data_IF_883422207972
#
_entry.id   IF_883422207972
#
_cell.length_a   1.000
_cell.length_b   1.000
_cell.length_c   1.000
_cell.angle_alpha   90.00
_cell.angle_beta   90.00
_cell.angle_gamma   90.00
#
_symmetry.space_group_name_H-M   'P 1'
#
loop_
_entity.id
_entity.type
_entity.pdbx_description
1 polymer ?
#
# COMPACT_ATOMS: atom_id res chain seq x y z
N UNK A 1 -11.59 -3.71 -13.39
CA UNK A 1 -12.63 -2.78 -11.62
C UNK A 1 -11.42 -2.18 -11.53
N UNK A 2 -11.37 -0.94 -10.67
CA UNK A 2 -11.12 -0.12 -9.24
C UNK A 2 -11.18 -1.26 -8.26
N UNK A 3 -10.25 -1.42 -7.38
CA UNK A 3 -10.48 -1.95 -5.71
C UNK A 3 -10.06 -1.02 -4.97
N UNK A 4 -11.16 -1.20 -4.18
CA UNK A 4 -11.61 -0.08 -2.95
C UNK A 4 -11.55 -0.25 -1.64
N UNK A 5 -10.51 0.52 -0.99
CA UNK A 5 -10.09 0.65 0.54
C UNK A 5 -10.98 0.92 0.87
N UNK A 6 -11.34 0.58 2.52
CA UNK A 6 -12.03 1.34 3.36
C UNK A 6 -11.64 1.75 3.78
N UNK A 7 -12.57 2.94 5.21
CA UNK A 7 -12.31 3.59 5.86
C UNK A 7 -11.27 2.86 7.33
N UNK A 8 -10.68 3.10 8.08
CA UNK A 8 -10.60 2.99 9.76
C UNK A 8 -12.00 2.62 10.59
N UNK A 9 -12.08 1.45 10.95
CA UNK A 9 -12.86 1.33 11.39
C UNK A 9 -14.23 0.69 11.09
N UNK A 10 -14.69 0.58 9.80
CA UNK A 10 -15.85 0.02 9.02
C UNK A 10 -15.69 -1.69 8.95
N UNK A 11 -14.48 -2.33 10.16
CA UNK A 11 -14.64 -3.83 10.04
C UNK A 11 -14.92 -3.93 11.54
N UNK A 12 -16.06 -4.84 12.55
CA UNK A 12 -15.67 -5.30 13.29
C UNK A 12 -14.77 -6.24 13.98
N UNK A 13 -13.79 -5.43 15.30
CA UNK A 13 -12.96 -6.50 15.68
C UNK A 13 -13.44 -7.73 16.35
N UNK A 14 -13.88 -8.78 16.38
CA UNK A 14 -13.85 -10.04 17.12
C UNK A 14 -12.47 -9.88 18.15
N UNK A 15 -12.97 -10.38 19.36
CA UNK A 15 -12.34 -10.33 20.13
C UNK A 15 -11.16 -11.19 20.12
N UNK A 16 -9.49 -10.54 20.53
CA UNK A 16 -8.50 -11.59 20.37
C UNK A 16 -8.18 -12.95 20.91
N UNK A 17 -7.87 -13.56 19.70
CA UNK A 17 -7.52 -15.42 19.69
C UNK A 17 -6.03 -15.32 20.24
N UNK A 18 -5.90 -14.74 21.98
CA UNK A 18 -4.77 -15.42 22.69
C UNK A 18 -3.73 -16.58 22.59
N UNK A 19 -4.15 -17.58 21.51
CA UNK A 19 -4.02 -18.68 21.88
C UNK A 19 -3.08 -19.66 20.61
N UNK A 20 -1.78 -20.00 21.15
CA UNK A 20 -0.94 -20.95 20.33
C UNK A 20 0.29 -20.44 19.67
N UNK A 21 1.40 -21.00 19.99
CA UNK A 21 3.26 -20.53 19.34
C UNK A 21 3.14 -20.65 17.97
N UNK A 22 2.63 -20.06 17.40
CA UNK A 22 1.76 -19.58 15.91
C UNK A 22 3.30 -19.26 14.88
N UNK A 23 4.09 -18.42 15.00
CA UNK A 23 5.34 -18.48 14.05
C UNK A 23 5.55 -19.56 13.24
N UNK A 24 5.25 -20.47 13.24
CA UNK A 24 5.14 -21.69 12.10
C UNK A 24 4.16 -21.34 11.00
N UNK A 25 4.39 -20.87 10.40
CA UNK A 25 3.97 -20.30 9.03
C UNK A 25 3.76 -22.08 8.32
N UNK A 26 2.15 -22.05 7.40
CA UNK A 26 2.03 -22.72 6.20
C UNK A 26 1.57 -24.22 6.90
N UNK A 27 0.12 -24.04 7.59
CA UNK A 27 -0.49 -25.13 7.23
C UNK A 27 -0.47 -26.50 7.93
N UNK A 28 0.06 -26.46 9.49
CA UNK A 28 0.01 -27.60 10.66
C UNK A 28 -1.45 -28.32 10.37
N UNK A 29 -1.74 -29.21 11.06
CA UNK A 29 -2.43 -29.75 11.74
C UNK A 29 -3.61 -29.05 12.66
N UNK A 30 -2.92 -28.39 13.20
CA UNK A 30 -3.30 -27.24 14.15
C UNK A 30 -3.90 -25.75 13.61
N UNK A 31 -3.78 -25.76 12.17
CA UNK A 31 -3.70 -24.56 12.00
C UNK A 31 -3.50 -24.67 10.01
N UNK A 32 -5.17 -25.11 9.56
CA UNK A 32 -4.85 -25.62 8.55
C UNK A 32 -4.89 -24.30 7.31
N UNK A 33 -5.13 -23.54 8.08
CA UNK A 33 -5.73 -22.59 7.05
C UNK A 33 -4.52 -21.02 6.94
N UNK A 34 -3.49 -21.73 7.58
CA UNK A 34 -1.95 -20.88 7.64
C UNK A 34 -1.17 -20.66 6.47
N UNK A 35 -0.96 -19.54 5.73
CA UNK A 35 -0.05 -19.83 4.69
C UNK A 35 1.92 -19.30 5.06
N UNK A 36 2.53 -19.79 4.51
CA UNK A 36 3.46 -19.61 3.78
C UNK A 36 3.85 -18.58 3.29
N UNK A 37 4.67 -17.41 3.71
CA UNK A 37 5.14 -16.25 3.12
C UNK A 37 5.03 -16.25 1.77
N UNK A 38 5.25 -17.58 0.86
CA UNK A 38 5.01 -17.62 -0.17
C UNK A 38 4.11 -18.17 -0.97
N UNK A 39 3.50 -18.55 -0.53
CA UNK A 39 1.63 -19.05 -0.37
C UNK A 39 0.65 -17.46 -0.16
N UNK A 40 1.48 -16.70 0.47
CA UNK A 40 0.61 -15.14 0.79
C UNK A 40 0.88 -14.64 -0.64
N UNK A 41 1.93 -14.96 -0.64
CA UNK A 41 2.90 -13.93 -1.88
C UNK A 41 2.19 -14.10 -3.03
N UNK A 42 1.84 -15.34 -3.83
CA UNK A 42 1.21 -15.81 -4.70
C UNK A 42 -0.38 -15.54 -4.59
N UNK A 43 -0.88 -15.69 -3.23
CA UNK A 43 -2.11 -15.31 -2.93
C UNK A 43 -2.56 -13.60 -3.64
N UNK A 44 -1.62 -12.58 -2.68
CA UNK A 44 -1.62 -11.27 -3.36
C UNK A 44 -1.43 -10.84 -4.11
N UNK A 45 -0.50 -11.74 -4.89
CA UNK A 45 -0.12 -11.27 -6.87
C UNK A 45 -1.12 -12.50 -7.46
N UNK A 46 -2.25 -13.18 -7.61
CA UNK A 46 -2.76 -14.12 -8.42
C UNK A 46 -3.38 -13.31 -9.43
N UNK A 47 -3.75 -12.46 -9.81
CA UNK A 47 -4.10 -11.67 -10.92
C UNK A 47 -2.89 -11.75 -11.74
N UNK A 48 -1.56 -12.23 -11.48
CA UNK A 48 -0.75 -11.73 -12.54
C UNK A 48 -0.60 -10.38 -13.36
N UNK A 49 -0.66 -9.50 -12.74
CA UNK A 49 -1.25 -8.22 -13.35
C UNK A 49 0.07 -7.56 -12.79
N UNK A 50 1.29 -6.94 -14.19
CA UNK A 50 2.21 -6.46 -13.76
C UNK A 50 2.58 -5.44 -14.44
N UNK A 51 3.10 -4.71 -14.81
CA UNK A 51 4.25 -3.85 -15.71
C UNK A 51 5.40 -4.40 -16.32
N UNK A 52 5.95 -5.71 -15.83
CA UNK A 52 7.13 -6.69 -16.32
C UNK A 52 8.48 -6.39 -14.90
N UNK A 53 9.22 -7.32 -15.26
CA UNK A 53 10.18 -7.53 -14.37
C UNK A 53 10.80 -6.33 -15.00
N UNK A 54 11.57 -5.69 -13.48
CA UNK A 54 12.62 -4.35 -14.02
C UNK A 54 12.04 -3.45 -14.72
N UNK A 55 10.89 -2.70 -14.58
CA UNK A 55 10.15 -2.16 -15.06
C UNK A 55 10.55 -0.46 -14.20
N UNK A 56 10.65 0.48 -15.57
CA UNK A 56 10.49 1.93 -15.32
C UNK A 56 9.62 2.53 -15.61
N UNK A 57 8.70 3.14 -14.49
CA UNK A 57 7.67 3.73 -14.62
C UNK A 57 7.61 5.26 -14.44
N UNK A 58 7.14 5.96 -15.13
CA UNK A 58 6.72 7.43 -15.36
C UNK A 58 5.54 7.41 -13.88
N UNK A 59 5.87 8.51 -12.98
CA UNK A 59 4.64 9.27 -12.39
C UNK A 59 4.10 10.52 -12.36
N UNK A 60 2.80 11.08 -11.88
CA UNK A 60 2.61 11.92 -11.95
C UNK A 60 1.53 12.31 -10.77
N UNK A 61 1.16 13.68 -10.34
CA UNK A 61 0.44 14.15 -10.08
C UNK A 61 -0.64 14.53 -10.99
N UNK A 62 -1.79 14.37 -10.72
CA UNK A 62 -3.00 14.86 -12.38
C UNK A 62 -3.15 16.43 -12.01
N UNK A 63 -3.11 16.89 -13.02
CA UNK A 63 -3.24 18.38 -13.04
C UNK A 63 -4.31 19.17 -13.41
N UNK A 64 -5.62 18.38 -13.90
CA UNK A 64 -7.14 18.58 -14.26
C UNK A 64 -7.91 17.38 -14.40
N UNK A 65 -8.96 17.70 -13.96
CA UNK A 65 -9.81 16.51 -14.19
C UNK A 65 -9.62 16.28 -15.55
N UNK A 66 -9.90 14.63 -15.51
CA UNK A 66 -10.22 13.76 -16.67
C UNK A 66 -11.54 14.09 -17.66
N UNK A 67 -11.82 14.23 -18.78
CA UNK A 67 -13.02 14.10 -19.47
C UNK A 67 -14.31 13.28 -18.51
N UNK A 68 -14.26 12.02 -18.46
CA UNK A 68 -15.17 11.53 -17.46
C UNK A 68 -14.22 11.01 -16.32
N UNK A 69 -14.84 11.14 -15.30
CA UNK A 69 -14.62 10.68 -13.87
C UNK A 69 -14.64 9.41 -13.66
N UNK A 70 -13.76 8.77 -12.91
CA UNK A 70 -14.22 7.56 -12.46
C UNK A 70 -16.08 7.23 -12.26
N UNK A 71 -16.32 6.11 -12.36
CA UNK A 71 -17.54 5.62 -11.61
C UNK A 71 -17.72 5.86 -10.43
N UNK A 72 -19.06 6.86 -9.42
CA UNK A 72 -19.00 7.29 -8.38
C UNK A 72 -18.49 8.35 -7.86
N UNK A 73 -17.89 9.04 -8.58
CA UNK A 73 -16.52 9.52 -7.70
C UNK A 73 -16.91 11.26 -8.95
N UNK A 74 -16.85 12.07 -7.74
CA UNK A 74 -16.97 13.77 -7.89
C UNK A 74 -15.84 14.77 -6.92
N UNK A 75 -15.84 15.74 -7.45
CA UNK A 75 -15.41 16.76 -6.96
C UNK A 75 -13.54 16.83 -7.04
N UNK A 76 -13.14 16.49 -8.60
CA UNK A 76 -11.57 16.46 -8.39
C UNK A 76 -10.96 17.62 -8.21
N UNK A 77 -9.47 16.84 -7.10
CA UNK A 77 -8.44 18.34 -6.90
C UNK A 77 -7.11 17.88 -6.94
N UNK A 78 -6.87 18.79 -7.10
CA UNK A 78 -5.03 18.50 -7.30
C UNK A 78 -4.67 18.18 -5.87
N UNK A 79 -3.47 17.03 -5.86
CA UNK A 79 -3.09 16.66 -4.36
C UNK A 79 -2.01 18.17 -4.09
N UNK A 80 -2.09 18.37 -2.54
CA UNK A 80 -1.81 19.23 -1.73
C UNK A 80 -0.21 18.52 -1.69
N UNK A 81 0.79 19.86 -0.47
CA UNK A 81 1.74 19.12 -0.36
C UNK A 81 2.32 18.06 0.06
N UNK A 82 1.32 18.23 1.27
CA UNK A 82 2.01 17.15 2.09
C UNK A 82 1.31 15.62 1.29
N UNK A 83 0.44 15.21 0.60
CA UNK A 83 0.03 14.44 -0.07
C UNK A 83 1.14 13.82 -0.75
N UNK A 84 1.92 14.97 -1.94
CA UNK A 84 2.94 14.77 -2.52
C UNK A 84 3.86 14.53 -2.00
N UNK A 85 4.37 14.73 -1.24
CA UNK A 85 5.46 14.33 0.17
C UNK A 85 5.82 12.89 0.64
N UNK A 86 4.24 12.71 0.73
CA UNK A 86 3.70 11.47 1.30
C UNK A 86 4.14 10.68 0.43
N UNK A 87 3.80 10.71 -0.80
CA UNK A 87 3.45 9.79 -2.25
C UNK A 87 4.98 9.30 -2.45
N UNK A 88 5.76 10.61 -2.50
CA UNK A 88 6.97 10.22 -2.91
C UNK A 88 7.72 9.30 -2.56
N UNK A 89 7.70 9.55 -0.89
CA UNK A 89 8.20 8.21 0.02
C UNK A 89 7.64 6.78 -0.16
N UNK A 90 6.03 7.10 -0.33
CA UNK A 90 6.23 5.83 -0.70
C UNK A 90 6.18 4.88 -1.80
N UNK A 91 6.26 5.94 -3.14
CA UNK A 91 7.21 5.22 -4.35
C UNK A 91 8.12 4.40 -4.12
N UNK A 92 9.36 5.80 -2.87
CA UNK A 92 10.63 5.00 -2.61
C UNK A 92 10.44 4.06 -1.93
N UNK A 93 9.68 3.52 -0.88
CA UNK A 93 9.55 2.04 0.10
C UNK A 93 9.19 1.05 -1.08
N UNK A 94 8.43 1.05 -2.20
CA UNK A 94 8.01 -0.18 -3.00
C UNK A 94 9.56 -0.10 -4.14
N UNK A 95 9.95 1.01 -4.22
CA UNK A 95 11.60 0.65 -4.85
C UNK A 95 12.77 0.56 -4.39
N UNK A 96 12.72 0.20 -2.91
CA UNK A 96 13.75 0.10 -1.96
C UNK A 96 13.70 -1.81 -2.57
N UNK A 97 12.47 -2.67 -2.30
CA UNK A 97 12.22 -3.68 -1.72
C UNK A 97 12.66 -4.48 -3.05
N UNK A 98 11.74 -3.75 -4.02
CA UNK A 98 11.59 -4.61 -5.98
C UNK A 98 12.48 -3.66 -7.06
N UNK A 99 12.81 -4.23 -8.10
CA UNK A 99 13.44 -3.30 -9.40
C UNK A 99 12.74 -3.06 -9.90
N UNK A 100 12.08 -2.12 -9.24
CA UNK A 100 11.20 -0.98 -10.46
C UNK A 100 11.54 0.57 -9.88
N UNK A 101 11.93 1.26 -10.64
CA UNK A 101 12.26 2.36 -11.17
C UNK A 101 11.28 3.59 -11.51
N UNK A 102 11.14 4.60 -10.28
CA UNK A 102 10.29 5.29 -10.68
C UNK A 102 10.57 6.87 -11.10
N UNK A 103 10.23 7.14 -12.38
CA UNK A 103 10.46 8.39 -12.84
C UNK A 103 9.42 9.79 -12.62
N UNK A 104 9.44 10.81 -11.90
CA UNK A 104 8.49 11.67 -11.56
C UNK A 104 8.84 12.56 -12.84
N UNK A 105 7.22 12.98 -13.87
CA UNK A 105 6.75 13.52 -14.64
C UNK A 105 6.66 14.81 -13.55
N UNK A 106 7.58 15.96 -13.97
CA UNK A 106 6.80 17.20 -12.76
C UNK A 106 8.50 17.45 -11.43
N UNK A 107 8.06 18.72 -10.80
CA UNK A 107 8.88 19.02 -9.85
C UNK A 107 8.05 19.86 -8.96
N UNK A 108 8.57 19.68 -7.88
CA UNK A 108 8.34 21.02 -6.55
C UNK A 108 7.13 20.08 -5.90
N UNK A 109 6.15 20.74 -4.86
CA UNK A 109 5.25 20.41 -3.95
C UNK A 109 3.90 21.33 -4.56
N UNK A 110 4.12 21.87 -4.83
CA UNK A 110 3.07 23.15 -5.09
C UNK A 110 3.35 23.85 -6.65
N UNK A 111 2.58 24.98 -7.21
CA UNK A 111 2.63 25.38 -8.72
C UNK A 111 2.23 24.14 -9.56
N UNK A 112 1.85 24.79 -11.03
CA UNK A 112 1.76 23.86 -12.23
C UNK A 112 2.78 22.77 -12.86
N UNK A 113 4.51 23.34 -12.21
CA UNK A 113 5.21 22.23 -12.83
C UNK A 113 5.22 21.10 -11.46
N UNK A 114 4.28 21.13 -10.37
CA UNK A 114 4.25 20.10 -9.49
C UNK A 114 3.44 18.48 -10.64
N UNK A 115 2.65 19.01 -11.42
CA UNK A 115 1.44 18.43 -11.54
C UNK A 115 1.88 18.08 -13.31
N UNK A 116 1.27 16.98 -13.88
CA UNK A 116 1.38 16.62 -15.35
C UNK A 116 0.05 15.42 -14.87
N UNK A 117 -0.39 15.52 -16.58
CA UNK A 117 -1.47 14.44 -16.91
C UNK A 117 -0.90 13.66 -18.17
N UNK A 118 0.52 13.16 -18.04
CA UNK A 118 1.36 12.51 -18.80
C UNK A 118 2.36 11.42 -18.50
N UNK A 119 2.05 10.91 -17.36
CA UNK A 119 2.45 9.66 -17.07
C UNK A 119 2.25 8.26 -16.53
N UNK A 120 2.76 7.09 -17.05
CA UNK A 120 2.59 6.06 -16.55
C UNK A 120 1.24 5.69 -15.13
N UNK A 121 1.61 6.32 -13.53
CA UNK A 121 0.54 6.69 -12.70
C UNK A 121 0.43 8.04 -12.50
N UNK A 122 -0.75 8.05 -12.45
CA UNK A 122 -1.07 9.49 -11.82
C UNK A 122 -2.45 9.30 -10.80
N UNK A 123 -2.09 10.27 -9.50
CA UNK A 123 -2.41 10.51 -8.38
C UNK A 123 -3.38 11.79 -8.25
N UNK A 124 -4.22 11.17 -7.89
CA UNK A 124 -5.55 12.07 -8.43
C UNK A 124 -6.62 12.55 -6.58
N UNK A 125 -6.97 13.41 -6.17
CA UNK A 125 -8.06 12.99 -5.55
C UNK A 125 -9.45 13.48 -6.10
N UNK A 126 -10.75 12.76 -5.01
CA UNK A 126 -11.92 13.42 -5.34
C UNK A 126 -12.43 13.53 -4.24
N UNK A 127 -13.97 14.18 -3.24
CA UNK A 127 -14.38 14.47 -2.83
C UNK A 127 -15.58 14.00 -2.03
N UNK A 128 -16.45 13.05 -3.14
CA UNK A 128 -17.66 12.61 -3.15
C UNK A 128 -17.59 11.35 -3.87
N UNK A 129 -18.11 9.99 -3.16
CA UNK A 129 -17.86 8.67 -3.88
C UNK A 129 -18.91 8.02 -2.90
N UNK A 130 -19.04 6.60 -3.39
CA UNK A 130 -18.92 5.36 -2.95
C UNK A 130 -18.81 5.59 -1.10
N UNK A 131 -20.19 5.37 -0.18
CA UNK A 131 -19.81 5.46 1.18
C UNK A 131 -19.07 4.33 1.45
N UNK A 132 -18.01 4.95 2.84
CA UNK A 132 -17.07 4.55 3.08
C UNK A 132 -15.53 3.78 2.58
N UNK A 133 -15.59 4.83 1.18
CA UNK A 133 -14.45 4.61 0.25
C UNK A 133 -13.32 5.15 1.12
N UNK A 134 -12.67 5.10 1.00
CA UNK A 134 -11.05 6.01 1.11
C UNK A 134 -10.20 6.03 0.00
N UNK A 135 -10.56 5.56 -0.46
CA UNK A 135 -9.33 5.45 -2.19
C UNK A 135 -9.60 3.97 -3.07
N UNK A 136 -9.49 4.60 -4.15
CA UNK A 136 -9.07 3.53 -4.61
C UNK A 136 -7.87 3.44 -5.96
N UNK A 137 -7.25 2.43 -6.55
CA UNK A 137 -6.63 2.50 -8.07
C UNK A 137 -7.17 1.33 -8.80
N UNK A 138 -6.66 1.18 -9.99
CA UNK A 138 -6.67 0.57 -11.30
C UNK A 138 -5.70 0.10 -11.12
N UNK A 139 -5.67 -1.36 -11.00
CA UNK A 139 -4.51 -2.74 -11.27
C UNK A 139 -3.67 -2.60 -12.24
N UNK A 140 -2.31 -2.93 -12.25
CA UNK A 140 -1.29 -2.93 -13.30
C UNK A 140 -1.97 -3.68 -14.92
N UNK A 141 -1.76 -3.88 -15.65
CA UNK A 141 -1.87 -4.29 -16.95
C UNK A 141 -1.81 -5.84 -16.83
N UNK A 142 -2.74 -6.87 -17.26
CA UNK A 142 -2.55 -8.14 -17.09
C UNK A 142 -1.46 -8.62 -18.19
N UNK A 143 -0.64 -9.53 -17.63
CA UNK A 143 0.61 -9.92 -18.92
C UNK A 143 1.13 -9.47 -19.92
N UNK A 144 1.79 -8.42 -18.99
CA UNK A 144 2.90 -7.84 -19.66
C UNK A 144 2.54 -6.96 -21.01
N UNK A 145 1.21 -6.62 -21.41
CA UNK A 145 1.12 -5.97 -22.42
C UNK A 145 1.90 -4.77 -21.96
N UNK A 146 2.84 -4.52 -23.34
CA UNK A 146 3.48 -3.05 -23.35
C UNK A 146 3.22 -1.98 -24.19
N UNK A 147 2.57 -1.20 -23.28
CA UNK A 147 2.73 -0.08 -23.33
C UNK A 147 1.04 0.65 -22.91
N UNK A 148 1.31 1.87 -22.38
CA UNK A 148 -0.24 2.42 -21.62
C UNK A 148 -0.46 3.51 -23.22
N UNK A 149 -1.72 3.02 -23.62
CA UNK A 149 -2.77 3.76 -24.35
C UNK A 149 -3.10 4.94 -23.83
N UNK A 150 -3.44 5.84 -24.93
CA UNK A 150 -4.32 7.36 -24.68
C UNK A 150 -5.45 7.07 -24.31
N UNK A 151 -5.39 7.07 -22.65
CA UNK A 151 -7.14 7.10 -22.27
C UNK A 151 -7.08 5.80 -21.08
N UNK A 152 -6.43 5.11 -21.60
CA UNK A 152 -5.98 3.70 -20.51
C UNK A 152 -5.97 4.12 -18.96
N UNK A 153 -6.36 3.74 -17.87
CA UNK A 153 -6.38 3.99 -16.79
C UNK A 153 -5.55 3.23 -15.35
N UNK A 154 -4.94 2.21 -16.17
CA UNK A 154 -4.51 0.77 -15.40
C UNK A 154 -3.05 1.81 -14.67
N UNK A 155 -2.65 1.88 -13.26
CA UNK A 155 -1.99 2.27 -12.42
C UNK A 155 -2.49 3.72 -11.89
N UNK A 156 -3.62 4.22 -12.50
CA UNK A 156 -4.16 5.29 -11.32
C UNK A 156 -4.68 5.16 -9.84
N UNK A 157 -4.36 5.84 -9.26
CA UNK A 157 -5.05 6.05 -8.22
C UNK A 157 -6.09 7.37 -7.88
N UNK A 158 -6.74 7.18 -6.92
CA UNK A 158 -7.53 8.08 -6.45
C UNK A 158 -8.21 8.03 -4.91
N UNK A 159 -8.07 9.28 -4.45
CA UNK A 159 -7.90 9.33 -3.11
C UNK A 159 -8.70 10.16 -2.37
N UNK A 160 -9.91 9.73 -1.35
CA UNK A 160 -11.34 10.72 -0.78
C UNK A 160 -10.45 11.75 0.02
N UNK A 161 -10.56 13.25 -0.59
CA UNK A 161 -9.55 13.87 -0.02
C UNK A 161 -10.61 14.68 1.31
N UNK A 162 -11.84 14.11 1.34
CA UNK A 162 -12.77 15.09 2.32
C UNK A 162 -12.76 14.44 3.55
N UNK A 163 -11.58 13.09 3.63
CA UNK A 163 -11.13 12.31 4.85
C UNK A 163 -9.86 12.93 5.29
N UNK A 164 -9.75 13.48 6.48
CA UNK A 164 -8.82 14.35 6.88
C UNK A 164 -7.38 13.63 6.88
N UNK A 165 -7.61 12.33 7.51
CA UNK A 165 -5.99 11.28 6.96
C UNK A 165 -5.73 11.25 5.78
N UNK A 166 -6.56 11.42 4.76
CA UNK A 166 -6.20 11.37 3.01
C UNK A 166 -5.53 12.48 2.66
N UNK A 167 -6.17 14.11 3.37
CA UNK A 167 -5.63 15.07 2.98
C UNK A 167 -4.60 15.61 3.84
N UNK A 168 -3.77 15.00 5.25
CA UNK A 168 -2.72 15.26 5.61
C UNK A 168 -1.87 13.78 5.91
N UNK A 169 -1.73 12.91 4.97
CA UNK A 169 -0.63 11.72 5.10
C UNK A 169 0.30 12.01 6.04
N UNK A 170 0.57 11.32 6.98
CA UNK A 170 1.63 11.19 8.19
C UNK A 170 2.41 9.81 8.23
N UNK A 171 4.12 9.85 8.64
CA UNK A 171 4.28 8.20 9.17
C UNK A 171 2.97 7.92 10.67
N UNK A 172 2.85 6.82 10.50
CA UNK A 172 1.79 6.27 11.49
C UNK A 172 0.53 6.27 11.21
N UNK A 173 0.18 7.36 10.17
CA UNK A 173 -0.98 7.31 10.05
C UNK A 173 -1.94 6.26 8.58
N UNK A 174 -3.39 6.58 8.84
CA UNK A 174 -4.06 5.77 8.30
C UNK A 174 -3.39 5.85 6.34
N UNK A 175 -3.91 7.20 6.33
CA UNK A 175 -3.91 7.80 4.83
C UNK A 175 -2.16 7.72 4.45
N UNK A 176 -1.23 7.42 5.36
CA UNK A 176 -0.28 6.45 4.61
C UNK A 176 0.07 5.29 4.46
N UNK A 177 -0.87 4.76 5.21
CA UNK A 177 -0.72 3.52 4.63
C UNK A 177 -1.83 3.38 3.26
N UNK A 178 -2.72 3.99 3.24
CA UNK A 178 -3.71 3.86 1.83
C UNK A 178 -2.61 4.42 0.69
N UNK A 179 -1.92 5.22 0.91
CA UNK A 179 -0.66 6.08 -0.31
C UNK A 179 -0.09 4.45 -0.18
N UNK A 180 0.86 3.46 0.51
CA UNK A 180 1.36 2.62 0.21
C UNK A 180 0.47 1.28 -0.28
N UNK A 181 -1.09 1.19 -0.07
CA UNK A 181 -1.96 0.05 -0.40
C UNK A 181 -2.31 0.63 -2.25
N UNK A 182 -2.30 1.07 -2.17
CA UNK A 182 -3.13 2.11 -3.48
C UNK A 182 -2.01 1.92 -4.55
N UNK A 183 -0.72 2.26 -4.20
CA UNK A 183 0.30 1.64 -5.15
C UNK A 183 0.85 0.31 -5.30
N UNK A 184 0.36 -0.31 -4.16
CA UNK A 184 0.75 -2.00 -4.54
C UNK A 184 -0.29 -2.16 -5.26
N UNK A 185 -2.04 -1.78 -5.52
CA UNK A 185 -3.05 -1.87 -6.69
C UNK A 185 -2.72 -1.76 -7.81
N UNK A 186 -1.80 -0.47 -7.86
CA UNK A 186 -0.66 0.11 -9.51
C UNK A 186 0.21 -0.91 -9.52
N UNK A 187 0.76 -1.22 -8.92
CA UNK A 187 1.78 -2.44 -9.08
C UNK A 187 1.35 -3.92 -9.42
N UNK A 188 0.08 -4.08 -9.08
CA UNK A 188 -0.56 -5.37 -9.38
C UNK A 188 -0.81 -6.45 -8.27
N UNK A 189 -0.77 -5.72 -6.72
CA UNK A 189 -0.79 -6.60 -6.16
C UNK A 189 -2.92 -6.45 -5.64
N UNK A 190 -3.38 -7.16 -5.31
CA UNK A 190 -4.56 -7.51 -5.05
C UNK A 190 -4.82 -7.63 -3.41
N UNK A 191 -6.14 -7.75 -2.71
CA UNK A 191 -6.13 -7.84 -1.47
C UNK A 191 -5.89 -9.01 -1.28
N UNK A 192 -5.64 -9.60 0.33
CA UNK A 192 -5.00 -11.50 0.32
C UNK A 192 -6.05 -12.25 0.11
N UNK A 193 -7.99 -11.52 0.11
CA UNK A 193 -9.22 -12.60 -0.08
C UNK A 193 -9.77 -11.85 -1.45
N UNK A 194 -10.86 -12.09 -1.40
CA UNK A 194 -11.78 -11.98 -2.61
C UNK A 194 -12.77 -11.03 -1.94
N UNK A 195 -12.62 -9.89 -1.16
CA UNK A 195 -13.10 -8.36 -0.66
C UNK A 195 -13.09 -7.65 -1.06
N UNK A 196 -13.64 -6.11 -1.55
CA UNK A 196 -13.14 -5.13 -1.29
C UNK A 196 -14.52 -4.30 -0.45
N UNK A 197 -13.94 -2.72 -0.68
CA UNK A 197 -15.40 -1.59 0.36
C UNK A 197 -16.40 -1.35 -0.71
N UNK A 198 -17.51 -1.82 -0.50
CA UNK A 198 -18.83 -1.31 -0.79
C UNK A 198 -19.52 -2.90 -1.11
N UNK A 199 -18.65 -4.58 -1.07
CA UNK A 199 -19.08 -5.99 -1.27
C UNK A 199 -19.88 -6.24 -0.46
N UNK A 200 -21.37 -5.93 -0.19
CA UNK A 200 -21.64 -6.12 1.32
C UNK A 200 -21.22 -5.86 3.09
N UNK A 201 -20.88 -6.64 3.54
CA UNK A 201 -20.36 -6.33 5.03
C UNK A 201 -19.57 -7.20 5.47
N UNK A 202 -17.94 -7.37 4.60
CA UNK A 202 -17.17 -8.63 4.75
C UNK A 202 -16.53 -8.21 5.96
N UNK A 203 -16.12 -9.57 6.61
CA UNK A 203 -15.64 -9.58 8.06
C UNK A 203 -13.92 -10.01 8.19
N UNK A 204 -13.14 -10.61 9.08
CA UNK A 204 -12.14 -11.19 8.98
C UNK A 204 -12.10 -13.03 8.82
N UNK A 205 -13.63 -13.22 9.43
CA UNK A 205 -14.21 -14.36 9.33
C UNK A 205 -14.47 -15.20 7.86
N UNK A 206 -13.80 -13.84 6.78
CA UNK A 206 -14.45 -13.87 5.26
C UNK A 206 -12.74 -13.98 4.60
N UNK A 207 -11.31 -14.00 5.59
CA UNK A 207 -10.19 -13.81 5.22
C UNK A 207 -9.97 -15.45 4.72
N UNK A 208 -9.60 -15.68 3.63
CA UNK A 208 -8.77 -16.59 2.45
C UNK A 208 -7.80 -17.27 3.65
N UNK A 209 -6.54 -16.96 4.49
CA UNK A 209 -5.84 -17.68 4.81
C UNK A 209 -5.54 -16.26 6.58
N UNK A 210 -5.12 -17.15 7.62
CA UNK A 210 -4.95 -16.24 8.73
C UNK A 210 -4.22 -15.23 8.89
N UNK A 211 -2.80 -15.41 7.95
CA UNK A 211 -1.98 -13.74 8.34
C UNK A 211 -2.78 -13.16 7.18
N UNK A 212 -3.69 -13.17 6.77
CA UNK A 212 -4.51 -11.99 5.88
C UNK A 212 -4.40 -10.49 7.44
N UNK A 213 -3.95 -10.14 7.56
CA UNK A 213 -3.91 -8.37 8.31
C UNK A 213 -3.08 -7.99 8.08
N UNK A 214 -3.01 -6.88 8.38
CA UNK A 214 -1.98 -5.28 8.65
C UNK A 214 -0.58 -5.51 9.31
N UNK A 215 -0.92 -6.99 10.58
CA UNK A 215 0.70 -7.92 11.22
C UNK A 215 1.71 -8.02 9.71
N UNK A 216 1.23 -8.38 8.78
CA UNK A 216 1.90 -9.01 7.74
C UNK A 216 1.83 -8.19 6.38
N UNK A 217 0.55 -7.66 6.06
CA UNK A 217 0.63 -6.78 4.68
C UNK A 217 -0.61 -5.88 4.71
N UNK A 218 0.01 -4.56 4.22
CA UNK A 218 -0.49 -3.71 3.99
C UNK A 218 -1.79 -3.70 3.12
N UNK A 219 -2.05 -4.55 2.15
CA UNK A 219 -2.93 -5.24 1.38
C UNK A 219 -4.72 -5.69 1.92
N UNK A 220 -4.27 -6.26 3.27
CA UNK A 220 -5.38 -6.44 4.09
C UNK A 220 -6.66 -5.17 4.59
N UNK A 221 -7.10 -5.39 4.63
CA UNK A 221 -8.68 -4.88 5.63
C UNK A 221 -8.51 -4.76 6.93
N UNK A 222 -7.94 -6.43 7.38
CA UNK A 222 -8.17 -6.66 8.70
C UNK A 222 -6.71 -6.27 9.71
N UNK A 223 -7.42 -5.63 11.03
CA UNK A 223 -6.42 -5.19 11.91
C UNK A 223 -5.59 -6.36 12.25
N UNK A 224 -4.43 -6.16 12.54
CA UNK A 224 -3.08 -6.72 13.12
C UNK A 224 -3.93 -7.51 14.49
N UNK A 225 -4.35 -6.96 15.28
CA UNK A 225 -5.12 -7.57 16.49
C UNK A 225 -5.92 -9.05 16.08
N UNK A 226 -6.21 -9.57 14.71
CA UNK A 226 -6.78 -10.38 14.51
C UNK A 226 -5.64 -12.03 14.36
N UNK A 227 -4.52 -11.33 14.54
CA UNK A 227 -3.36 -12.36 14.47
C UNK A 227 -2.70 -12.06 15.67
N UNK A 228 -3.07 -11.10 16.71
CA UNK A 228 -2.36 -11.32 17.69
C UNK A 228 -1.30 -10.12 18.16
N UNK A 229 -1.09 -9.36 17.32
CA UNK A 229 -0.24 -7.77 17.02
C UNK A 229 -0.96 -6.83 17.76
N UNK A 230 0.14 -5.92 17.95
CA UNK A 230 -0.93 -4.66 18.71
C UNK A 230 -0.67 -3.79 18.25
N UNK A 231 -0.81 -2.75 17.62
CA UNK A 231 0.34 -1.23 16.84
C UNK A 231 -0.31 -0.20 17.06
N UNK A 232 -0.67 0.25 18.80
CA UNK A 232 -0.75 1.29 19.12
C UNK A 232 0.70 2.59 19.01
N UNK A 233 -0.11 3.76 18.72
CA UNK A 233 0.16 4.73 18.39
C UNK A 233 0.57 5.22 20.11
N UNK A 234 1.38 6.45 20.37
CA UNK A 234 2.02 7.18 22.01
C UNK A 234 0.74 7.77 22.34
N UNK A 235 -0.19 7.80 21.27
CA UNK A 235 -2.04 8.55 22.52
C UNK A 235 -2.79 7.36 22.34
N UNK A 236 -2.36 6.21 22.41
CA UNK A 236 -2.97 4.89 22.66
C UNK A 236 -4.40 4.63 21.00
N UNK A 237 -4.34 5.11 19.83
CA UNK A 237 -5.00 5.22 18.96
C UNK A 237 -3.92 4.45 17.84
N UNK A 238 -4.35 3.62 17.15
CA UNK A 238 -3.81 2.68 16.00
C UNK A 238 -2.54 3.47 15.70
N UNK A 239 -1.98 2.71 14.86
CA UNK A 239 -0.41 3.03 14.11
C UNK A 239 -0.62 1.88 12.81
N UNK A 240 -0.24 2.82 11.66
CA UNK A 240 0.30 1.62 10.53
C UNK A 240 1.26 1.83 10.04
N UNK A 241 1.48 0.66 8.96
CA UNK A 241 2.94 0.58 9.21
C UNK A 241 2.88 1.42 7.47
N UNK A 242 4.24 2.30 7.13
CA UNK A 242 4.53 3.51 6.31
C UNK A 242 5.25 2.85 5.22
N UNK A 243 5.08 1.61 5.17
CA UNK A 243 5.84 1.01 3.87
C UNK A 243 5.35 -0.76 3.50
N UNK A 244 5.68 -0.98 2.45
CA UNK A 244 5.44 -2.78 2.44
C UNK A 244 5.68 -3.84 3.68
N UNK A 245 4.89 -4.56 3.80
CA UNK A 245 5.15 -5.43 5.25
C UNK A 245 5.71 -6.85 4.62
N UNK A 246 6.11 -8.00 5.21
CA UNK A 246 6.69 -9.41 5.15
C UNK A 246 5.84 -9.60 3.77
N UNK A 247 4.49 -9.95 4.01
CA UNK A 247 4.04 -10.33 2.53
C UNK A 247 3.95 -9.74 1.43
N UNK A 248 3.76 -8.07 1.16
CA UNK A 248 3.87 -7.36 0.40
C UNK A 248 4.88 -7.18 -0.35
N UNK A 249 6.18 -7.72 0.37
CA UNK A 249 7.64 -7.11 -0.18
C UNK A 249 7.88 -9.44 -1.00
N UNK A 250 7.12 -9.85 -0.69
CA UNK A 250 7.70 -11.28 -1.35
C UNK A 250 6.66 -11.01 -2.38
N UNK A 251 5.39 -10.61 -2.04
CA UNK A 251 4.88 -10.61 -3.25
C UNK A 251 5.31 -9.50 -4.51
N UNK A 252 5.71 -8.46 -4.30
CA UNK A 252 6.23 -7.88 -5.49
C UNK A 252 7.68 -8.33 -5.99
N UNK A 253 8.16 -8.64 -4.60
CA UNK A 253 9.50 -9.45 -5.80
C UNK A 253 9.08 -10.43 -6.42
N UNK A 254 7.76 -11.47 -6.75
CA UNK A 254 7.71 -12.31 -7.26
C UNK A 254 7.26 -12.12 -8.51
N UNK A 255 6.34 -10.45 -8.52
CA UNK A 255 6.04 -9.42 -9.90
C UNK A 255 7.08 -8.80 -10.68
N UNK A 256 8.30 -7.99 -9.43
CA UNK A 256 9.18 -7.55 -10.53
C UNK A 256 10.78 -7.50 -10.14
N UNK A 257 10.76 -9.06 -9.35
CA UNK A 257 12.53 -9.09 -8.65
C UNK A 257 13.25 -8.54 -7.95
N UNK A 258 13.85 -8.70 -6.90
CA UNK A 258 14.26 -8.26 -5.74
C UNK A 258 15.52 -7.20 -6.17
N UNK A 259 15.44 -5.90 -5.78
CA UNK A 259 16.52 -4.55 -5.44
C UNK A 259 16.92 -5.23 -4.64
N UNK A 260 18.81 -5.75 -5.45
CA UNK A 260 19.80 -6.21 -4.86
C UNK A 260 20.98 -5.28 -4.43
N UNK A 261 20.57 -3.86 -5.07
CA UNK A 261 21.07 -2.09 -4.73
C UNK A 261 21.18 -1.62 -3.08
N UNK A 262 19.53 -2.11 -2.76
CA UNK A 262 19.35 -1.19 -1.66
C UNK A 262 20.10 -1.78 -0.40
N UNK A 263 20.68 -0.41 0.08
CA UNK A 263 21.21 -0.71 1.07
C UNK A 263 22.87 -1.58 1.76
N UNK A 264 23.05 -2.08 0.26
CA UNK A 264 24.41 -2.82 0.29
C UNK A 264 25.86 -2.21 0.90
N UNK A 265 25.70 -1.49 2.33
CA UNK A 265 26.82 -1.05 3.46
C UNK A 265 26.50 -1.33 4.76
N UNK A 266 27.11 -1.19 5.26
CA UNK A 266 26.85 -1.22 6.75
C UNK A 266 25.71 -0.46 7.27
N UNK A 267 24.63 -1.01 7.63
CA UNK A 267 23.06 -0.24 7.46
C UNK A 267 22.26 -0.57 9.02
N UNK A 268 22.76 0.30 9.56
CA UNK A 268 21.71 0.34 11.49
C UNK A 268 20.02 0.99 11.03
N UNK A 269 19.59 0.03 11.22
CA UNK A 269 17.86 0.01 11.81
C UNK A 269 17.60 0.63 13.15
N UNK A 270 16.42 1.54 12.95
CA UNK A 270 15.61 1.67 15.02
C UNK A 270 16.67 3.09 15.22
N UNK A 271 17.55 3.10 16.46
CA UNK A 271 17.72 3.88 16.86
C UNK A 271 19.49 4.25 16.14
N UNK A 272 20.15 5.96 15.91
CA UNK A 272 20.80 5.86 15.52
C UNK A 272 21.13 5.10 13.88
N UNK A 273 19.41 5.39 13.45
CA UNK A 273 19.07 4.68 11.54
C UNK A 273 20.19 5.62 10.80
N UNK A 274 20.84 4.97 9.99
CA UNK A 274 21.14 5.66 8.57
C UNK A 274 20.93 5.11 7.58
N UNK A 275 19.60 4.65 7.39
CA UNK A 275 18.94 4.04 6.60
C UNK A 275 18.29 4.96 5.42
N UNK A 276 18.13 6.07 6.13
CA UNK A 276 17.70 7.68 5.14
C UNK A 276 16.35 7.30 5.08
N UNK A 277 15.73 6.77 5.42
CA UNK A 277 13.86 6.14 6.19
C UNK A 277 13.19 6.42 7.16
N UNK A 278 12.09 7.02 6.78
CA UNK A 278 11.59 7.71 8.45
C UNK A 278 10.97 6.33 9.37
N UNK A 279 9.99 5.48 8.09
CA UNK A 279 9.62 3.88 9.07
C UNK A 279 10.49 3.26 9.30
N UNK A 280 12.09 3.04 9.20
CA UNK A 280 12.76 2.82 9.51
C UNK A 280 13.81 3.26 11.09
N UNK A 281 13.82 4.40 11.20
CA UNK A 281 13.64 5.25 12.20
C UNK A 281 13.55 5.62 13.74
N UNK A 282 14.20 5.47 14.48
CA UNK A 282 14.00 6.08 16.10
C UNK A 282 14.91 7.14 16.07
N UNK A 283 14.14 8.14 16.98
CA UNK A 283 15.04 9.22 18.02
C UNK A 283 14.79 9.14 19.08
N UNK A 284 13.45 8.29 20.01
CA UNK A 284 13.06 8.59 21.14
C UNK A 284 12.54 7.11 21.46
N UNK A 285 12.79 7.01 22.94
CA UNK A 285 11.81 5.64 23.16
C UNK A 285 10.25 6.19 23.12
N UNK A 286 9.94 6.63 22.85
CA UNK A 286 8.55 7.19 22.45
C UNK A 286 7.98 6.63 21.48
N UNK A 287 8.58 6.22 20.41
CA UNK A 287 8.78 6.10 18.99
C UNK A 287 8.21 5.28 18.63
N UNK A 288 7.10 5.12 17.42
CA UNK A 288 6.50 3.87 17.21
C UNK A 288 7.34 2.90 16.26
N UNK A 289 7.45 1.77 16.02
CA UNK A 289 8.61 1.05 14.67
C UNK A 289 7.29 -0.17 13.88
N UNK A 290 6.96 0.09 12.65
CA UNK A 290 5.99 -1.15 12.50
C UNK A 290 6.90 -1.13 10.93
N UNK A 291 7.52 -1.84 10.84
CA UNK A 291 8.13 -2.30 9.58
C UNK A 291 8.97 -4.03 9.30
N UNK A 292 8.71 -4.43 7.98
CA UNK A 292 9.88 -4.99 7.68
C UNK A 292 11.20 -4.86 7.16
N UNK A 293 12.19 -5.23 7.59
CA UNK A 293 13.89 -4.81 6.78
C UNK A 293 13.80 -5.80 5.38
N UNK A 294 13.96 -4.75 4.62
CA UNK A 294 14.88 -5.64 3.48
C UNK A 294 16.31 -4.89 3.37
N UNK A 295 17.36 -5.68 3.28
CA UNK A 295 18.64 -4.98 3.33
C UNK A 295 19.28 -6.00 2.03
N UNK A 296 20.20 -5.77 1.10
CA UNK A 296 21.39 -6.57 0.37
C UNK A 296 21.93 -6.95 0.70
N UNK A 297 22.66 -6.09 1.73
CA UNK A 297 24.09 -6.89 2.22
C UNK A 297 25.04 -5.76 3.04
#
# INVERSE_FOLDING_TARGET
MPTNLAGPGDFDSGQPSWLFGNDTRGGTSSNPDSFTIEGAAAQIARDGSSWGVGATLTFAFRSTAPGTMPDDTTGFSQFNAAQIAATLLALQAWSDVANINFTRVGSGTSGSSAFSNNATLLFSNYSDGSDGAAAFAYMAPYGARGGRGTGDVEGDSWYNNSLAYNATPVLGGYGRMVLIHEIGHALGLSHPGDYNAGDGDPSYADAEYREDSTQYTVMSYWSEAETGANFLGSSGGPYYAAAPLLDDIAAIQMLYGANMSTRTSDTTYGFNSNTGRDFYSAASGADKLVFAVWDAG
#
